data_IF_374493720714
#
_entry.id   IF_374493720714
#
_cell.length_a   1.000
_cell.length_b   1.000
_cell.length_c   1.000
_cell.angle_alpha   90.00
_cell.angle_beta   90.00
_cell.angle_gamma   90.00
#
_symmetry.space_group_name_H-M   'P 1'
#
loop_
_entity.id
_entity.type
_entity.pdbx_description
1 polymer ?
#
# COMPACT_ATOMS: atom_id res chain seq x y z
N UNK A 1 -12.72 8.90 16.25
CA UNK A 1 -12.49 7.27 15.41
C UNK A 1 -11.82 7.19 14.72
N UNK A 2 -11.82 6.04 13.96
CA UNK A 2 -11.09 5.28 12.75
C UNK A 2 -12.10 4.48 12.42
N UNK A 3 -12.41 4.39 11.20
CA UNK A 3 -13.22 3.78 10.10
C UNK A 3 -12.18 3.17 9.14
N UNK A 4 -11.98 1.84 8.73
CA UNK A 4 -10.59 0.75 8.15
C UNK A 4 -11.28 -0.11 7.87
N UNK A 5 -10.63 -1.04 7.18
CA UNK A 5 -10.37 -2.55 6.65
C UNK A 5 -9.08 -2.73 7.85
N UNK A 6 -9.99 -3.07 9.41
CA UNK A 6 -8.47 -2.85 10.31
C UNK A 6 -8.44 -3.88 10.73
N UNK A 7 -7.96 -5.10 10.08
CA UNK A 7 -7.79 -6.51 10.15
C UNK A 7 -6.19 -6.25 10.76
N UNK A 8 -5.67 -6.96 11.88
CA UNK A 8 -3.87 -7.39 12.42
C UNK A 8 -3.42 -7.36 10.51
N UNK A 9 -2.19 -6.92 10.77
CA UNK A 9 -1.54 -6.77 9.28
C UNK A 9 -1.60 -5.70 7.98
N UNK A 10 -3.11 -5.24 8.44
CA UNK A 10 -3.34 -4.82 7.33
C UNK A 10 -2.89 -2.76 7.48
N UNK A 11 -2.52 -1.94 6.69
CA UNK A 11 -2.06 -0.63 6.89
C UNK A 11 -2.53 0.29 7.58
N UNK A 12 -4.29 -0.15 7.33
CA UNK A 12 -5.33 0.79 8.12
C UNK A 12 -4.94 0.21 9.74
N UNK A 13 -5.11 -0.66 10.07
CA UNK A 13 -4.51 -1.37 11.36
C UNK A 13 -3.32 -0.46 12.13
N UNK A 14 -2.32 -0.46 11.41
CA UNK A 14 -1.02 -0.10 11.54
C UNK A 14 -1.29 1.48 11.84
N UNK A 15 -2.11 2.15 10.60
CA UNK A 15 -2.37 3.86 10.89
C UNK A 15 -3.11 3.63 12.13
N UNK A 16 -4.56 3.04 12.42
CA UNK A 16 -5.08 3.06 13.68
C UNK A 16 -4.07 2.77 15.09
N UNK A 17 -3.33 2.42 15.10
CA UNK A 17 -2.30 1.91 16.59
C UNK A 17 -1.57 3.12 16.45
N UNK A 18 -1.08 3.78 15.12
CA UNK A 18 -0.16 5.25 15.36
C UNK A 18 -1.07 6.53 16.20
N UNK A 19 -2.42 6.20 15.96
CA UNK A 19 -3.20 7.23 16.60
C UNK A 19 -3.01 6.88 18.06
N UNK A 20 -3.55 5.97 18.68
CA UNK A 20 -3.09 5.76 19.54
C UNK A 20 -1.87 5.75 20.48
N UNK A 21 -0.62 5.77 19.62
CA UNK A 21 0.56 6.02 20.21
C UNK A 21 0.92 7.45 20.21
N UNK A 22 0.03 7.94 19.24
CA UNK A 22 0.15 9.91 19.87
C UNK A 22 -0.27 10.18 20.63
N UNK A 23 -1.35 9.00 21.21
CA UNK A 23 -2.10 9.46 22.83
C UNK A 23 -3.24 10.02 22.85
N UNK A 24 -4.30 9.72 21.92
CA UNK A 24 -5.43 9.66 21.32
C UNK A 24 -5.99 8.44 21.92
N UNK A 25 -7.24 8.51 22.25
CA UNK A 25 -8.21 7.83 22.64
C UNK A 25 -8.72 7.46 21.53
N UNK A 26 -8.77 6.49 21.14
CA UNK A 26 -9.07 5.43 19.32
C UNK A 26 -9.85 4.47 19.33
N UNK A 27 -11.31 4.65 19.12
CA UNK A 27 -12.61 3.46 18.84
C UNK A 27 -11.99 3.78 16.98
N UNK A 28 -11.81 2.20 16.87
CA UNK A 28 -11.45 1.73 15.50
C UNK A 28 -13.32 0.73 15.25
N UNK A 29 -13.86 1.54 13.86
CA UNK A 29 -14.97 0.93 13.13
C UNK A 29 -14.10 -0.33 12.11
N UNK A 30 -14.73 -1.49 11.52
CA UNK A 30 -14.25 -2.48 10.88
C UNK A 30 -15.29 -2.25 9.74
N UNK A 31 -15.34 -1.45 8.81
CA UNK A 31 -15.61 -1.07 7.35
C UNK A 31 -16.06 -2.48 6.58
N UNK A 32 -15.06 -3.01 6.60
CA UNK A 32 -14.94 -3.92 5.95
C UNK A 32 -15.88 -5.85 5.91
N UNK A 33 -15.67 -5.82 7.28
CA UNK A 33 -15.96 -6.76 7.17
C UNK A 33 -17.45 -7.50 6.78
N UNK A 34 -18.19 -6.38 6.54
CA UNK A 34 -19.72 -7.24 5.97
C UNK A 34 -19.29 -7.42 4.48
N UNK A 35 -18.09 -6.77 3.61
CA UNK A 35 -18.26 -7.11 2.72
C UNK A 35 -17.47 -8.59 2.91
N UNK A 36 -16.07 -8.58 3.77
CA UNK A 36 -15.68 -9.95 3.76
C UNK A 36 -16.49 -11.00 3.83
N UNK A 37 -17.70 -11.15 4.70
CA UNK A 37 -18.71 -12.09 4.97
C UNK A 37 -19.44 -12.34 3.97
N UNK A 38 -20.23 -11.58 2.54
CA UNK A 38 -20.86 -11.48 1.69
C UNK A 38 -20.30 -12.47 0.72
N UNK A 39 -21.24 -13.36 -0.02
CA UNK A 39 -21.01 -13.93 -1.18
C UNK A 39 -20.57 -12.86 -2.66
N UNK A 40 -19.23 -13.49 -3.27
CA UNK A 40 -19.10 -12.82 -4.69
C UNK A 40 -20.35 -11.87 -4.82
N UNK A 41 -21.00 -12.54 -5.62
CA UNK A 41 -22.21 -12.37 -5.97
C UNK A 41 -22.77 -11.46 -5.61
N UNK A 42 -23.00 -11.46 -4.24
CA UNK A 42 -23.85 -9.99 -3.60
C UNK A 42 -22.89 -9.06 -3.28
N UNK A 43 -21.34 -9.17 -2.85
CA UNK A 43 -20.23 -7.59 -3.92
C UNK A 43 -20.41 -7.40 -5.19
N UNK A 44 -20.77 -8.18 -5.80
CA UNK A 44 -20.75 -7.06 -7.08
C UNK A 44 -21.67 -7.06 -7.18
N UNK A 45 -22.90 -7.22 -7.31
CA UNK A 45 -23.99 -6.33 -6.99
C UNK A 45 -24.20 -5.42 -6.21
N UNK A 46 -23.94 -4.82 -5.14
CA UNK A 46 -23.51 -4.48 -4.24
C UNK A 46 -22.72 -2.99 -4.51
N UNK A 47 -21.74 -3.51 -5.62
CA UNK A 47 -20.50 -2.50 -5.92
C UNK A 47 -21.07 -1.46 -7.32
N UNK A 48 -22.58 -2.20 -7.92
CA UNK A 48 -23.06 -1.34 -8.61
C UNK A 48 -24.13 -0.49 -8.40
N UNK A 49 -25.06 -1.05 -7.29
CA UNK A 49 -25.63 -0.36 -6.60
C UNK A 49 -26.25 0.17 -5.17
N UNK A 50 -25.79 0.96 -4.60
CA UNK A 50 -25.27 1.65 -3.61
C UNK A 50 -26.57 1.70 -3.09
N UNK A 51 -27.40 0.48 -2.41
CA UNK A 51 -28.40 0.17 -1.74
C UNK A 51 -28.21 -1.43 -1.49
N UNK A 52 -27.91 -1.53 -0.36
CA UNK A 52 -28.29 -3.53 0.11
C UNK A 52 -27.77 -3.69 1.79
N UNK A 53 -27.47 -4.58 2.16
CA UNK A 53 -27.67 -4.73 3.30
C UNK A 53 -26.36 -4.91 3.60
N UNK A 54 -25.46 -4.78 2.85
CA UNK A 54 -23.62 -4.65 2.97
C UNK A 54 -23.56 -2.90 3.50
N UNK A 55 -24.09 -2.27 2.18
CA UNK A 55 -23.94 -0.75 2.56
C UNK A 55 -24.33 0.19 3.70
N UNK A 56 -25.86 -0.86 4.16
CA UNK A 56 -26.44 -0.18 5.59
C UNK A 56 -25.93 -0.97 6.39
N UNK A 57 -25.22 -2.04 6.30
CA UNK A 57 -24.89 -2.40 7.88
C UNK A 57 -23.63 -1.24 8.02
N UNK A 58 -22.63 -1.33 6.97
CA UNK A 58 -21.21 -0.37 7.35
C UNK A 58 -22.04 1.48 7.70
N UNK A 59 -22.76 1.56 7.14
CA UNK A 59 -23.34 3.06 7.66
C UNK A 59 -24.11 2.99 8.74
N UNK A 60 -25.01 2.12 9.18
CA UNK A 60 -25.39 1.55 10.86
C UNK A 60 -24.33 1.77 11.74
N UNK A 61 -23.34 1.03 11.32
CA UNK A 61 -22.45 0.84 12.30
C UNK A 61 -21.56 1.99 12.33
N UNK A 62 -21.17 2.40 11.74
CA UNK A 62 -20.70 3.74 11.75
C UNK A 62 -21.63 5.24 12.84
N UNK A 63 -22.61 5.37 12.26
CA UNK A 63 -23.53 5.84 13.10
C UNK A 63 -24.01 5.38 14.33
N UNK A 64 -23.85 4.14 14.85
CA UNK A 64 -24.22 3.60 16.36
C UNK A 64 -22.91 4.27 16.94
N UNK A 65 -21.32 3.61 16.20
CA UNK A 65 -20.61 3.97 16.86
C UNK A 65 -19.99 5.39 17.08
N UNK A 66 -20.57 6.15 16.28
CA UNK A 66 -20.44 7.43 16.54
C UNK A 66 -21.06 8.40 17.75
N UNK A 67 -22.36 7.91 17.56
CA UNK A 67 -23.30 8.29 18.77
C UNK A 67 -23.01 7.51 20.46
N UNK A 68 -22.30 6.46 20.05
CA UNK A 68 -21.86 5.96 21.83
C UNK A 68 -20.50 6.56 21.89
N UNK A 69 -19.76 6.92 20.80
CA UNK A 69 -17.84 7.23 21.69
C UNK A 69 -17.99 8.95 21.55
N UNK A 70 -18.70 9.76 20.55
CA UNK A 70 -18.90 10.73 20.54
C UNK A 70 -17.70 11.46 20.13
N UNK A 71 -16.89 11.31 19.01
CA UNK A 71 -15.54 11.28 18.68
C UNK A 71 -15.53 12.79 18.20
N UNK A 72 -14.14 13.40 18.99
CA UNK A 72 -13.67 14.51 18.57
C UNK A 72 -13.32 15.11 16.92
N UNK A 73 -12.70 13.62 16.46
CA UNK A 73 -12.61 13.28 15.39
C UNK A 73 -12.99 12.32 14.24
N UNK A 74 -12.72 12.47 13.36
CA UNK A 74 -13.52 10.78 12.37
C UNK A 74 -12.46 10.73 11.23
N UNK A 75 -11.75 9.61 11.15
CA UNK A 75 -10.07 9.68 10.11
C UNK A 75 -11.24 8.04 9.40
N UNK A 76 -11.65 8.71 8.01
CA UNK A 76 -12.59 8.04 7.40
C UNK A 76 -11.20 7.10 6.31
N UNK A 77 -10.34 6.04 6.58
CA UNK A 77 -9.42 5.68 5.49
C UNK A 77 -10.39 4.70 4.71
N UNK A 78 -10.29 5.54 3.07
CA UNK A 78 -10.41 4.29 2.12
C UNK A 78 -11.94 3.94 1.83
N UNK A 79 -12.89 4.83 2.83
CA UNK A 79 -14.29 4.88 2.86
C UNK A 79 -15.21 5.29 1.53
N UNK A 80 -15.55 4.32 1.02
CA UNK A 80 -16.35 4.46 -0.23
C UNK A 80 -17.95 4.02 -0.35
N UNK A 81 -18.28 3.64 0.72
CA UNK A 81 -19.77 3.39 1.04
C UNK A 81 -20.45 4.25 1.98
N UNK A 82 -19.78 5.02 2.25
CA UNK A 82 -20.45 6.36 3.53
C UNK A 82 -21.38 6.90 2.87
N UNK A 83 -23.15 7.11 3.58
CA UNK A 83 -24.12 7.73 2.53
C UNK A 83 -24.13 9.08 2.50
N UNK A 84 -24.47 10.32 2.42
CA UNK A 84 -24.44 11.79 2.83
C UNK A 84 -25.23 11.55 4.41
N UNK A 85 -26.40 10.97 4.50
CA UNK A 85 -27.05 10.97 5.59
C UNK A 85 -26.14 10.32 6.89
N UNK A 86 -25.56 9.54 6.59
CA UNK A 86 -24.66 8.88 7.76
C UNK A 86 -23.10 9.93 7.92
N UNK A 87 -22.66 10.61 7.01
CA UNK A 87 -22.16 11.79 7.07
C UNK A 87 -22.61 12.73 8.13
N UNK A 88 -23.44 13.45 7.52
CA UNK A 88 -24.22 14.37 8.16
C UNK A 88 -25.07 13.86 9.78
N UNK A 89 -25.50 12.59 10.08
CA UNK A 89 -25.56 11.78 11.30
C UNK A 89 -24.25 12.46 12.59
N UNK A 90 -22.56 11.57 11.42
CA UNK A 90 -21.68 11.56 12.35
C UNK A 90 -21.54 13.44 12.46
N UNK A 91 -21.48 13.87 11.85
CA UNK A 91 -21.43 15.56 11.69
C UNK A 91 -22.13 16.20 13.04
N UNK A 92 -23.32 15.42 13.37
CA UNK A 92 -23.96 16.00 14.37
C UNK A 92 -23.57 15.53 15.49
N UNK A 93 -22.33 14.58 15.76
CA UNK A 93 -21.59 14.42 17.47
C UNK A 93 -20.85 15.42 17.64
N UNK A 94 -20.55 16.80 16.91
CA UNK A 94 -19.28 17.68 16.56
C UNK A 94 -18.19 17.00 15.90
N UNK A 95 -18.06 16.25 15.48
CA UNK A 95 -16.59 15.79 15.19
C UNK A 95 -16.29 16.49 13.95
N UNK A 96 -15.05 16.57 13.34
CA UNK A 96 -14.65 17.04 12.29
C UNK A 96 -14.36 15.96 11.36
N UNK A 97 -14.70 15.10 10.55
CA UNK A 97 -14.70 14.25 9.43
C UNK A 97 -13.74 14.44 8.37
N UNK A 98 -12.64 13.86 8.26
CA UNK A 98 -11.26 13.50 7.19
C UNK A 98 -11.64 12.27 6.04
N UNK A 99 -11.24 12.48 5.37
CA UNK A 99 -11.34 11.54 4.17
C UNK A 99 -9.76 11.28 4.08
N UNK A 100 -9.25 10.19 3.77
CA UNK A 100 -8.29 9.55 3.48
C UNK A 100 -8.15 7.87 2.50
N UNK A 101 -7.12 8.27 1.68
CA UNK A 101 -7.24 7.29 0.29
C UNK A 101 -6.03 6.95 0.16
N UNK A 102 -4.93 5.84 0.23
CA UNK A 102 -3.50 5.61 -0.17
C UNK A 102 -3.44 5.25 -1.43
N UNK A 103 -5.06 4.63 -1.69
CA UNK A 103 -5.30 4.41 -3.54
C UNK A 103 -5.22 5.80 -4.47
N UNK A 104 -5.08 5.68 -5.79
CA UNK A 104 -5.37 6.63 -6.48
C UNK A 104 -7.35 6.88 -6.72
N UNK A 105 -7.94 7.49 -6.23
CA UNK A 105 -8.77 7.64 -6.29
C UNK A 105 -9.62 8.15 -7.80
N UNK A 106 -8.58 9.08 -8.14
CA UNK A 106 -9.46 9.60 -9.44
C UNK A 106 -8.86 9.14 -10.86
N UNK A 107 -8.06 7.98 -10.85
CA UNK A 107 -7.49 7.61 -12.12
C UNK A 107 -7.86 5.75 -11.70
N UNK A 108 -8.55 5.60 -10.36
CA UNK A 108 -9.22 4.03 -10.53
C UNK A 108 -10.74 3.91 -11.03
N UNK A 109 -11.49 4.30 -11.55
CA UNK A 109 -12.81 4.04 -12.06
C UNK A 109 -13.26 2.98 -11.52
N UNK A 110 -13.02 1.51 -11.66
CA UNK A 110 -13.58 0.32 -10.85
C UNK A 110 -13.26 0.34 -9.05
N UNK A 111 -12.70 1.65 -8.58
CA UNK A 111 -12.45 1.84 -6.74
C UNK A 111 -13.41 3.16 -6.56
N UNK A 112 -13.78 3.66 -7.68
CA UNK A 112 -14.81 5.15 -7.58
C UNK A 112 -16.33 4.20 -7.58
N UNK A 113 -16.76 4.61 -6.33
CA UNK A 113 -18.44 4.23 -6.20
C UNK A 113 -19.21 5.53 -6.46
N UNK A 114 -20.54 5.20 -6.86
CA UNK A 114 -21.52 6.30 -6.70
C UNK A 114 -21.30 6.98 -5.83
N UNK A 115 -21.64 6.44 -4.37
CA UNK A 115 -21.65 7.06 -3.40
C UNK A 115 -20.52 7.76 -3.01
N UNK A 116 -19.40 7.36 -3.47
CA UNK A 116 -17.67 8.10 -2.64
C UNK A 116 -17.98 9.12 -3.89
N UNK A 117 -18.57 9.24 -4.96
CA UNK A 117 -18.53 10.29 -5.70
C UNK A 117 -19.34 11.83 -5.46
N UNK A 118 -20.54 11.38 -5.00
CA UNK A 118 -21.20 12.21 -4.09
C UNK A 118 -21.14 12.18 -2.64
N UNK A 119 -20.20 12.18 -2.15
CA UNK A 119 -20.05 12.42 -1.16
C UNK A 119 -18.72 12.43 -0.20
N UNK A 120 -17.87 12.60 -1.14
CA UNK A 120 -16.05 13.19 -0.87
C UNK A 120 -16.26 14.48 -0.28
N UNK A 121 -16.98 15.15 -1.22
CA UNK A 121 -17.13 16.78 -1.24
C UNK A 121 -17.83 16.78 0.56
N UNK A 122 -18.27 15.89 1.13
CA UNK A 122 -18.93 16.34 2.51
C UNK A 122 -18.17 15.88 3.61
N UNK A 123 -16.54 15.68 3.48
CA UNK A 123 -15.78 15.30 4.54
C UNK A 123 -15.49 16.98 4.33
N UNK A 124 -14.82 16.95 6.34
CA UNK A 124 -14.56 18.48 6.01
C UNK A 124 -12.93 18.93 5.79
N UNK A 125 -12.07 17.75 5.77
CA UNK A 125 -10.79 17.96 5.11
C UNK A 125 -10.16 16.95 4.58
N UNK A 126 -9.58 16.78 3.07
CA UNK A 126 -9.57 15.83 2.33
C UNK A 126 -7.81 15.39 2.40
N UNK A 127 -7.29 14.15 3.13
CA UNK A 127 -5.71 13.45 2.72
C UNK A 127 -5.57 13.10 1.75
N UNK A 128 -4.74 13.37 0.61
CA UNK A 128 -4.32 12.82 -0.27
C UNK A 128 -2.70 12.52 -0.45
N UNK A 129 -2.65 11.53 -1.15
CA UNK A 129 -1.12 11.17 -0.81
C UNK A 129 -0.78 10.67 -2.34
N UNK A 130 -1.16 10.83 -3.33
CA UNK A 130 -0.97 10.64 -4.57
C UNK A 130 -0.51 11.97 -5.49
N UNK A 131 0.37 12.74 -5.32
CA UNK A 131 0.73 14.06 -5.97
C UNK A 131 0.18 13.88 -7.63
N UNK A 132 0.05 13.47 -8.02
CA UNK A 132 -0.48 13.72 -9.26
C UNK A 132 -1.87 13.74 -9.46
N UNK A 133 -2.22 13.59 -8.61
CA UNK A 133 -4.59 13.86 -8.23
C UNK A 133 -4.32 14.72 -7.49
N UNK A 134 -3.50 15.80 -6.89
CA UNK A 134 -3.34 17.27 -6.66
C UNK A 134 -4.44 17.96 -7.57
N UNK A 135 -4.64 18.12 -8.68
CA UNK A 135 -5.25 18.94 -9.30
C UNK A 135 -6.82 18.56 -9.30
N UNK A 136 -7.34 17.17 -9.39
CA UNK A 136 -8.91 16.72 -8.60
C UNK A 136 -8.91 16.72 -7.84
N UNK A 137 -7.97 16.82 -6.68
CA UNK A 137 -8.54 17.13 -5.30
C UNK A 137 -9.08 18.63 -5.06
N UNK A 138 -7.85 19.50 -5.73
CA UNK A 138 -8.32 21.23 -5.46
C UNK A 138 -9.35 21.49 -5.91
N UNK A 139 -10.06 20.35 -7.24
CA UNK A 139 -11.28 20.74 -7.81
C UNK A 139 -12.75 20.90 -7.00
N UNK A 140 -12.64 19.98 -5.85
CA UNK A 140 -13.16 19.58 -5.13
C UNK A 140 -14.00 20.44 -3.74
N UNK A 141 -13.27 21.88 -3.66
CA UNK A 141 -13.46 22.90 -2.95
C UNK A 141 -13.23 22.64 -2.10
N UNK A 142 -11.94 21.99 -1.07
CA UNK A 142 -12.23 21.57 0.41
C UNK A 142 -10.73 21.77 0.85
N UNK A 143 -10.51 22.01 2.32
CA UNK A 143 -9.06 21.94 2.69
C UNK A 143 -8.41 20.69 2.37
N UNK A 144 -7.36 20.61 2.18
CA UNK A 144 -6.60 19.44 1.33
C UNK A 144 -4.97 19.35 2.49
N UNK A 145 -4.64 18.21 2.68
CA UNK A 145 -4.10 17.96 3.53
C UNK A 145 -2.85 16.97 2.17
N UNK A 146 -1.85 17.20 2.16
CA UNK A 146 -0.78 16.24 1.65
C UNK A 146 -0.10 15.17 2.59
N UNK A 147 -0.25 14.35 2.62
CA UNK A 147 0.14 12.98 3.79
C UNK A 147 0.79 11.94 2.57
N UNK A 148 2.43 11.99 2.18
CA UNK A 148 2.84 10.75 1.64
C UNK A 148 2.75 9.21 2.18
N UNK A 149 2.67 8.34 1.43
CA UNK A 149 2.64 7.43 2.33
C UNK A 149 3.89 6.93 3.45
N UNK A 150 4.04 5.95 4.03
CA UNK A 150 5.19 5.63 5.11
C UNK A 150 5.34 4.17 5.40
N UNK A 151 5.75 3.71 6.68
CA UNK A 151 5.73 2.34 6.88
C UNK A 151 5.66 2.59 8.44
N UNK A 152 4.71 1.20 9.18
CA UNK A 152 5.15 1.30 10.71
C UNK A 152 6.06 0.73 11.41
N UNK A 153 6.74 1.48 12.10
CA UNK A 153 8.13 1.28 12.75
C UNK A 153 7.94 0.00 13.58
N UNK A 154 6.64 -0.41 14.27
CA UNK A 154 6.69 -2.02 15.26
C UNK A 154 6.50 -2.84 14.30
N UNK A 155 6.21 -2.99 12.94
CA UNK A 155 6.43 -3.65 11.94
C UNK A 155 7.59 -4.22 10.88
N UNK A 156 7.43 -2.53 10.23
CA UNK A 156 8.78 -2.69 9.11
C UNK A 156 10.03 -2.44 10.07
N UNK A 157 10.79 -3.40 10.63
CA UNK A 157 12.13 -2.95 11.38
C UNK A 157 12.73 -4.37 11.04
N UNK A 158 14.32 -4.05 11.32
CA UNK A 158 15.21 -4.95 10.95
C UNK A 158 14.90 -6.45 12.09
N UNK A 159 14.29 -7.41 11.10
CA UNK A 159 13.70 -8.39 12.05
C UNK A 159 15.05 -9.80 11.27
N UNK A 160 16.28 -9.89 11.53
CA UNK A 160 17.15 -11.00 11.37
C UNK A 160 16.78 -12.15 11.73
N UNK A 161 17.13 -13.34 10.65
CA UNK A 161 16.50 -14.53 10.57
C UNK A 161 17.53 -15.46 10.10
N UNK A 162 18.14 -16.93 10.29
CA UNK A 162 19.01 -17.40 10.07
C UNK A 162 18.51 -18.54 9.26
N UNK A 163 17.17 -18.47 8.76
CA UNK A 163 16.35 -19.44 8.39
C UNK A 163 16.08 -19.15 6.83
N UNK A 164 16.67 -20.18 6.29
CA UNK A 164 17.28 -20.12 4.30
C UNK A 164 16.10 -19.38 3.55
N UNK A 165 14.85 -19.76 4.14
CA UNK A 165 13.74 -19.58 3.32
C UNK A 165 13.31 -17.75 3.37
N UNK A 166 13.65 -17.08 3.94
CA UNK A 166 13.75 -15.67 4.46
C UNK A 166 15.14 -14.95 3.42
N UNK A 167 16.36 -15.77 3.18
CA UNK A 167 17.95 -15.18 3.08
C UNK A 167 17.73 -15.02 1.30
N UNK A 168 17.86 -13.69 0.93
CA UNK A 168 17.97 -14.02 -0.69
C UNK A 168 19.00 -12.53 -0.82
N UNK A 169 19.48 -12.66 -2.04
CA UNK A 169 20.52 -12.07 -2.68
C UNK A 169 19.38 -10.87 -3.10
N UNK A 170 18.16 -10.91 -3.63
CA UNK A 170 17.43 -9.87 -4.56
C UNK A 170 16.41 -10.86 -3.53
N UNK A 171 15.30 -9.65 -2.97
CA UNK A 171 14.13 -10.23 -2.76
C UNK A 171 12.68 -9.28 -3.28
N UNK A 172 11.66 -10.04 -3.76
CA UNK A 172 10.63 -8.90 -4.47
C UNK A 172 9.21 -9.15 -3.38
N UNK A 173 8.95 -8.05 -2.99
CA UNK A 173 7.26 -8.32 -2.45
C UNK A 173 6.03 -7.62 -3.36
N UNK A 174 5.17 -8.14 -3.90
CA UNK A 174 4.47 -7.13 -4.59
C UNK A 174 3.58 -8.39 -5.48
N UNK A 175 2.55 -8.26 -6.00
CA UNK A 175 1.43 -8.71 -6.61
C UNK A 175 2.01 -8.82 -8.67
N UNK A 176 1.26 -9.70 -8.88
CA UNK A 176 1.91 -10.18 -10.20
C UNK A 176 1.64 -8.73 -11.50
N UNK A 177 2.12 -8.02 -12.02
CA UNK A 177 2.27 -7.42 -12.86
C UNK A 177 2.97 -8.12 -14.52
N UNK A 178 2.43 -7.55 -15.72
CA UNK A 178 3.49 -8.16 -16.68
C UNK A 178 5.21 -7.83 -17.29
N UNK A 179 5.04 -6.35 -16.78
CA UNK A 179 6.71 -5.47 -16.43
C UNK A 179 7.37 -6.05 -15.59
N UNK A 180 6.73 -6.56 -14.54
CA UNK A 180 7.54 -7.24 -13.44
C UNK A 180 7.61 -8.49 -13.44
N UNK A 181 7.07 -9.13 -14.14
CA UNK A 181 6.93 -10.54 -14.55
C UNK A 181 8.47 -10.59 -15.84
N UNK A 182 8.59 -9.94 -16.51
CA UNK A 182 9.57 -9.61 -17.66
C UNK A 182 10.96 -9.08 -16.57
N UNK A 183 10.93 -8.07 -15.84
CA UNK A 183 11.92 -7.97 -15.24
C UNK A 183 12.28 -8.85 -14.14
N UNK A 184 11.69 -9.42 -13.34
CA UNK A 184 11.91 -10.60 -12.55
C UNK A 184 12.46 -11.70 -13.54
N UNK A 185 11.91 -12.21 -14.42
CA UNK A 185 13.10 -13.35 -15.34
C UNK A 185 14.22 -13.01 -15.65
N UNK A 186 14.29 -11.55 -16.72
CA UNK A 186 15.56 -11.38 -17.16
C UNK A 186 16.90 -11.31 -15.55
N UNK A 187 16.18 -10.49 -13.89
CA UNK A 187 17.09 -11.26 -12.61
C UNK A 187 17.29 -12.34 -12.79
N UNK A 188 16.02 -13.52 -12.61
CA UNK A 188 16.37 -14.56 -12.11
C UNK A 188 17.37 -15.27 -13.10
N UNK A 189 17.21 -15.12 -14.91
CA UNK A 189 18.23 -15.80 -15.58
C UNK A 189 19.60 -15.65 -15.54
N UNK A 190 19.99 -14.39 -14.91
CA UNK A 190 21.04 -14.54 -14.74
C UNK A 190 21.49 -15.65 -13.49
N UNK A 191 20.68 -16.11 -12.70
CA UNK A 191 21.34 -17.23 -11.90
C UNK A 191 21.54 -16.75 -10.68
N UNK A 192 20.76 -15.23 -10.02
CA UNK A 192 20.93 -14.42 -8.88
C UNK A 192 19.82 -15.10 -8.01
N UNK A 193 20.38 -15.40 -6.86
CA UNK A 193 19.11 -15.68 -5.84
C UNK A 193 18.16 -14.70 -5.56
N UNK A 194 17.26 -14.88 -6.41
CA UNK A 194 15.60 -13.79 -5.95
C UNK A 194 14.60 -15.21 -5.65
N UNK A 195 14.09 -14.04 -4.67
CA UNK A 195 12.66 -14.87 -4.52
C UNK A 195 11.55 -13.59 -3.85
N UNK A 196 10.68 -14.38 -4.66
CA UNK A 196 9.19 -13.70 -4.80
C UNK A 196 8.15 -13.76 -4.21
N UNK A 197 7.60 -13.48 -3.19
CA UNK A 197 6.10 -13.35 -2.85
C UNK A 197 5.25 -12.61 -2.77
N UNK A 198 3.91 -12.69 -2.98
CA UNK A 198 2.73 -11.82 -3.51
C UNK A 198 1.70 -12.52 -4.05
N UNK A 199 0.49 -12.14 -3.87
CA UNK A 199 -0.92 -12.33 -5.00
C UNK A 199 -0.44 -12.52 -6.60
N UNK A 200 -1.32 -13.13 -7.03
CA UNK A 200 -1.38 -14.09 -8.34
C UNK A 200 -0.07 -14.37 -9.46
N UNK A 201 0.72 -14.59 -8.40
CA UNK A 201 1.77 -15.26 -8.85
C UNK A 201 1.74 -17.18 -8.93
N UNK A 202 0.76 -17.34 -8.41
CA UNK A 202 0.66 -18.93 -8.19
C UNK A 202 0.08 -19.68 -9.51
N UNK A 203 0.40 -18.88 -10.33
CA UNK A 203 0.13 -19.77 -12.16
C UNK A 203 1.53 -20.22 -12.20
N UNK A 204 2.73 -20.11 -11.37
CA UNK A 204 3.89 -20.55 -11.64
C UNK A 204 4.06 -21.98 -10.93
N UNK A 205 3.41 -21.95 -9.68
CA UNK A 205 3.11 -23.02 -9.26
C UNK A 205 2.31 -24.48 -10.14
N UNK A 206 2.07 -25.50 -9.63
CA UNK A 206 1.03 -26.77 -9.91
C UNK A 206 -0.74 -26.29 -9.61
N UNK A 207 -0.89 -25.26 -9.62
CA UNK A 207 -1.77 -24.86 -9.29
C UNK A 207 -3.17 -25.02 -10.22
N UNK A 208 -3.73 -25.70 -10.24
CA UNK A 208 -5.01 -25.42 -11.22
C UNK A 208 -5.91 -24.17 -11.05
N UNK A 209 -5.68 -23.63 -12.04
CA UNK A 209 -6.73 -22.30 -12.55
C UNK A 209 -7.89 -22.23 -12.62
N UNK A 210 -8.66 -21.25 -11.53
CA UNK A 210 -9.98 -20.89 -11.91
C UNK A 210 -10.35 -20.31 -12.79
N UNK A 211 -11.43 -20.27 -13.53
CA UNK A 211 -11.60 -19.19 -14.65
C UNK A 211 -11.40 -18.03 -14.51
N UNK A 212 -11.88 -17.33 -12.52
CA UNK A 212 -12.10 -16.58 -11.88
C UNK A 212 -10.60 -15.54 -12.27
N UNK A 213 -10.20 -16.35 -12.01
CA UNK A 213 -8.21 -15.95 -11.45
C UNK A 213 -7.53 -16.10 -13.29
N UNK A 214 -7.80 -16.57 -14.28
CA UNK A 214 -7.43 -16.14 -15.52
C UNK A 214 -8.09 -14.79 -16.02
N UNK A 215 -9.73 -13.96 -15.61
CA UNK A 215 -10.21 -12.95 -16.01
C UNK A 215 -9.22 -12.19 -14.97
N UNK A 216 -8.96 -12.03 -13.84
CA UNK A 216 -8.18 -11.06 -12.78
C UNK A 216 -7.02 -11.12 -14.45
N UNK A 217 -6.24 -12.02 -14.28
CA UNK A 217 -4.72 -12.12 -14.38
C UNK A 217 -5.13 -11.17 -16.05
N UNK A 218 -5.82 -11.58 -17.03
CA UNK A 218 -6.01 -10.96 -17.88
C UNK A 218 -6.28 -9.61 -18.03
N UNK A 219 -6.95 -9.05 -17.36
CA UNK A 219 -7.25 -7.49 -16.52
C UNK A 219 -6.04 -6.80 -16.14
N UNK A 220 -5.52 -7.41 -15.33
CA UNK A 220 -4.34 -6.67 -14.66
C UNK A 220 -2.92 -6.90 -15.97
N UNK A 221 -3.04 -7.78 -17.00
CA UNK A 221 -2.55 -7.61 -18.41
C UNK A 221 -2.53 -6.56 -19.24
N UNK A 222 -3.55 -6.09 -19.10
CA UNK A 222 -4.22 -4.94 -19.99
C UNK A 222 -4.23 -5.35 -21.74
N UNK A 223 -3.30 -4.13 -22.17
CA UNK A 223 -2.45 -4.45 -23.72
C UNK A 223 -1.62 -5.48 -23.18
N UNK A 224 -0.89 -5.48 -22.84
CA UNK A 224 0.12 -6.56 -22.68
C UNK A 224 -0.04 -7.48 -22.87
N UNK A 225 -1.19 -8.18 -23.20
CA UNK A 225 -1.56 -9.97 -23.39
C UNK A 225 -1.27 -10.75 -21.62
N UNK A 226 -2.06 -11.50 -21.46
CA UNK A 226 -1.17 -12.53 -20.68
C UNK A 226 -1.36 -13.92 -21.23
N UNK A 227 -0.40 -14.57 -21.28
CA UNK A 227 0.36 -15.29 -21.86
C UNK A 227 0.62 -17.03 -20.77
N UNK A 228 -0.47 -17.94 -20.52
CA UNK A 228 -0.05 -19.03 -19.73
C UNK A 228 1.19 -19.70 -19.96
N UNK A 229 2.40 -18.90 -19.42
CA UNK A 229 3.33 -19.73 -19.81
C UNK A 229 4.03 -19.90 -18.65
N UNK A 230 4.79 -21.28 -18.45
CA UNK A 230 5.31 -21.53 -16.75
C UNK A 230 6.71 -21.30 -17.14
N UNK A 231 7.35 -20.32 -16.36
CA UNK A 231 8.66 -19.80 -16.78
C UNK A 231 9.18 -20.69 -15.33
N UNK A 232 10.04 -20.99 -15.62
CA UNK A 232 11.53 -22.47 -14.33
C UNK A 232 11.93 -21.18 -13.97
N UNK A 233 12.15 -20.09 -14.12
CA UNK A 233 13.34 -19.04 -13.15
C UNK A 233 12.38 -18.62 -12.34
N UNK A 234 11.18 -18.06 -12.52
CA UNK A 234 10.33 -17.87 -11.51
C UNK A 234 9.43 -18.69 -11.14
N UNK A 235 9.32 -19.86 -11.07
CA UNK A 235 9.02 -20.85 -10.87
C UNK A 235 10.05 -21.10 -9.48
N UNK A 236 10.90 -21.30 -9.73
CA UNK A 236 12.08 -21.73 -8.94
C UNK A 236 12.05 -20.70 -7.91
N UNK A 237 12.38 -18.92 -7.94
CA UNK A 237 11.89 -18.01 -7.26
C UNK A 237 10.45 -17.58 -6.46
N UNK A 238 9.87 -18.19 -7.00
CA UNK A 238 8.30 -17.85 -6.17
C UNK A 238 8.42 -18.75 -4.68
N UNK A 239 8.30 -18.00 -3.63
CA UNK A 239 7.93 -18.82 -2.87
C UNK A 239 6.86 -18.56 -1.99
N UNK A 240 5.44 -18.22 -2.41
CA UNK A 240 4.37 -18.44 -2.19
C UNK A 240 3.71 -16.53 -1.81
N UNK A 241 2.65 -17.03 -1.23
CA UNK A 241 1.42 -16.09 -1.15
C UNK A 241 2.12 -14.77 -0.56
N UNK A 242 1.39 -13.96 -0.54
CA UNK A 242 1.25 -12.79 0.53
C UNK A 242 2.27 -12.81 1.95
N UNK A 243 3.00 -12.23 2.55
CA UNK A 243 3.19 -13.01 4.48
C UNK A 243 3.03 -11.07 5.36
N UNK A 244 2.72 -11.10 6.12
CA UNK A 244 2.37 -10.09 6.81
C UNK A 244 2.80 -10.12 8.27
N UNK A 245 3.52 -9.06 8.87
CA UNK A 245 4.02 -8.55 10.25
C UNK A 245 5.10 -9.29 10.31
N UNK A 246 5.47 -9.93 10.87
CA UNK A 246 7.09 -10.33 11.51
C UNK A 246 7.58 -11.01 10.12
N UNK A 247 6.44 -11.86 9.74
CA UNK A 247 7.03 -13.05 8.58
C UNK A 247 7.35 -12.07 7.07
N UNK A 248 6.49 -10.43 6.97
CA UNK A 248 7.00 -9.48 6.11
C UNK A 248 8.29 -8.91 6.55
N UNK A 249 8.77 -9.04 7.38
CA UNK A 249 9.80 -7.85 8.27
C UNK A 249 10.98 -8.66 8.23
N UNK A 250 10.78 -10.40 8.35
CA UNK A 250 11.72 -11.35 7.89
C UNK A 250 12.33 -11.49 6.31
N UNK A 251 11.49 -11.27 5.74
CA UNK A 251 11.24 -11.14 3.87
C UNK A 251 12.56 -10.44 3.50
N UNK A 252 11.67 -9.18 4.13
CA UNK A 252 12.34 -8.13 3.80
C UNK A 252 14.17 -7.93 4.30
N UNK A 253 14.43 -7.84 5.51
CA UNK A 253 15.08 -8.19 6.17
C UNK A 253 16.14 -8.96 5.68
N UNK A 254 15.79 -9.90 5.64
CA UNK A 254 16.69 -11.17 4.80
C UNK A 254 17.28 -11.03 3.33
N UNK A 255 16.24 -10.09 2.69
CA UNK A 255 16.95 -10.00 0.89
C UNK A 255 18.08 -8.43 1.37
N UNK A 256 19.22 -8.83 0.73
CA UNK A 256 20.39 -7.74 0.64
C UNK A 256 20.02 -6.44 -0.12
N UNK A 257 19.18 -7.20 -1.37
CA UNK A 257 18.51 -6.06 -2.18
C UNK A 257 16.97 -6.01 -2.47
N UNK A 258 15.70 -4.96 -2.04
CA UNK A 258 15.09 -5.11 -1.92
C UNK A 258 14.25 -4.16 -3.21
N UNK A 259 13.69 -4.88 -4.07
CA UNK A 259 12.94 -3.98 -5.59
C UNK A 259 11.65 -3.51 -5.04
N UNK A 260 11.62 -2.45 -4.87
CA UNK A 260 10.74 -1.00 -5.17
C UNK A 260 9.72 -1.27 -6.51
N UNK A 261 9.80 -1.99 -7.31
CA UNK A 261 9.00 -2.07 -8.61
C UNK A 261 7.34 -1.15 -8.70
N UNK A 262 7.21 -0.18 -9.25
CA UNK A 262 6.01 0.70 -9.54
C UNK A 262 5.13 -0.50 -10.47
N UNK A 263 4.05 -0.01 -9.93
CA UNK A 263 3.10 -0.41 -11.44
C UNK A 263 3.28 0.12 -12.59
N UNK A 264 2.82 -0.14 -13.74
CA UNK A 264 2.52 1.10 -15.00
C UNK A 264 1.13 1.47 -15.46
N UNK A 265 0.20 0.59 -14.43
CA UNK A 265 -1.10 1.15 -15.13
C UNK A 265 -2.35 2.33 -14.28
N UNK A 266 -0.97 3.05 -12.99
CA UNK A 266 -1.58 4.55 -13.00
C UNK A 266 0.14 4.76 -12.80
N UNK A 267 0.09 6.59 -12.56
CA UNK A 267 1.70 7.23 -12.67
C UNK A 267 1.96 7.38 -11.19
N UNK A 268 1.98 6.07 -10.16
CA UNK A 268 2.85 6.37 -9.10
C UNK A 268 3.97 6.15 -8.72
N UNK A 269 4.37 7.27 -7.98
CA UNK A 269 5.71 7.95 -8.01
C UNK A 269 6.56 7.35 -6.69
N UNK A 270 5.89 6.90 -5.59
CA UNK A 270 6.10 5.99 -4.83
C UNK A 270 5.19 5.13 -4.41
N UNK A 271 5.25 3.87 -2.97
CA UNK A 271 4.61 3.09 -2.48
C UNK A 271 4.85 2.99 -1.45
N UNK A 272 4.14 1.86 -0.06
CA UNK A 272 4.72 1.59 0.58
C UNK A 272 6.03 1.03 0.78
N UNK A 273 6.28 0.35 -0.21
CA UNK A 273 7.72 -0.55 -0.22
C UNK A 273 9.47 0.70 -0.33
N UNK A 274 8.93 1.84 -0.65
CA UNK A 274 9.87 2.98 -0.78
C UNK A 274 10.29 3.38 0.52
N UNK A 275 9.45 3.04 1.80
CA UNK A 275 9.76 3.03 2.69
C UNK A 275 9.93 1.77 3.75
N UNK A 276 9.34 1.07 3.45
CA UNK A 276 9.41 -0.37 4.49
C UNK A 276 10.53 -1.62 3.99
N UNK A 277 10.80 -1.09 2.87
CA UNK A 277 12.14 -1.95 2.07
C UNK A 277 13.18 -1.66 3.40
N UNK A 278 14.09 0.11 3.15
CA UNK A 278 14.76 0.40 3.94
C UNK A 278 14.96 0.53 5.25
N UNK A 279 13.58 0.57 5.55
CA UNK A 279 13.02 0.38 7.12
C UNK A 279 13.69 -0.83 7.37
N UNK A 280 13.30 -1.92 6.93
CA UNK A 280 13.62 -3.19 7.32
C UNK A 280 14.92 -3.39 7.22
N UNK A 281 16.37 -2.45 6.88
CA UNK A 281 17.68 -2.75 6.67
C UNK A 281 17.99 -3.47 5.33
N UNK A 282 17.03 -3.53 4.25
CA UNK A 282 17.47 -3.76 2.81
C UNK A 282 17.70 -2.61 2.14
N UNK A 283 18.56 -2.88 1.14
CA UNK A 283 18.84 -1.83 0.34
C UNK A 283 17.72 -1.84 -0.93
N UNK A 284 17.17 -0.56 -0.90
CA UNK A 284 16.12 -0.12 -1.77
C UNK A 284 16.67 0.00 -3.09
N UNK A 285 16.11 -0.94 -4.36
CA UNK A 285 16.55 -0.43 -5.76
C UNK A 285 15.23 -0.43 -5.94
N UNK A 286 14.89 0.50 -6.90
CA UNK A 286 13.24 0.73 -6.80
C UNK A 286 13.04 1.52 -8.60
N UNK A 287 12.00 2.11 -9.28
CA UNK A 287 12.05 2.67 -10.71
C UNK A 287 12.31 4.12 -10.04
N UNK A 288 12.92 4.76 -10.91
CA UNK A 288 13.04 6.34 -10.94
C UNK A 288 12.13 7.23 -11.12
N UNK A 289 11.93 7.76 -10.37
CA UNK A 289 10.82 8.95 -10.25
C UNK A 289 11.49 9.85 -9.53
N UNK A 290 10.53 10.81 -9.71
CA UNK A 290 11.13 12.48 -8.85
C UNK A 290 11.02 12.51 -7.75
N UNK A 291 9.42 11.89 -7.14
CA UNK A 291 9.14 11.74 -5.50
C UNK A 291 10.50 10.88 -4.78
N UNK A 292 10.94 9.93 -5.93
CA UNK A 292 11.95 8.79 -4.96
C UNK A 292 13.42 9.75 -4.62
N UNK A 293 13.85 10.29 -5.94
CA UNK A 293 14.79 11.21 -5.86
C UNK A 293 14.51 12.31 -4.79
N UNK A 294 13.99 12.73 -4.24
CA UNK A 294 12.86 13.69 -3.26
C UNK A 294 13.54 12.92 -1.92
N UNK A 295 12.94 11.99 -1.79
CA UNK A 295 13.06 10.94 -0.81
C UNK A 295 14.01 10.30 0.05
N UNK A 296 14.81 9.92 -1.37
CA UNK A 296 16.30 9.30 -0.71
C UNK A 296 17.17 10.20 -2.45
N UNK A 297 18.43 10.24 -1.22
CA UNK A 297 19.48 10.50 -1.72
C UNK A 297 19.88 9.00 -3.10
N UNK A 298 20.06 9.59 -5.00
CA UNK A 298 19.81 8.20 -5.38
C UNK A 298 21.68 8.08 -5.30
N UNK A 299 22.16 6.30 -5.47
CA UNK A 299 23.50 5.93 -5.15
C UNK A 299 23.85 6.21 -3.55
N UNK A 300 23.28 6.35 -2.54
CA UNK A 300 23.31 7.29 -1.44
C UNK A 300 22.83 6.50 -0.48
N UNK A 301 21.17 7.00 -0.71
CA UNK A 301 20.44 6.37 0.68
C UNK A 301 19.47 4.99 0.36
N UNK A 302 19.15 4.98 -1.35
CA UNK A 302 19.05 4.13 -2.50
C UNK A 302 19.16 3.96 -3.90
N UNK A 303 19.17 3.34 -4.65
CA UNK A 303 19.30 3.12 -5.85
C UNK A 303 18.26 3.22 -6.87
N UNK A 304 18.33 3.67 -8.29
CA UNK A 304 16.99 3.81 -8.92
C UNK A 304 17.46 3.57 -10.33
N UNK A 305 16.28 2.75 -11.14
CA UNK A 305 16.58 2.50 -12.78
C UNK A 305 15.63 2.87 -13.33
N UNK A 306 15.50 2.92 -14.47
CA UNK A 306 14.89 3.42 -15.93
C UNK A 306 14.58 2.64 -16.92
N UNK A 307 15.51 2.00 -17.25
CA UNK A 307 15.19 0.83 -17.97
C UNK A 307 15.62 -1.00 -17.32
N UNK A 308 14.83 -1.66 -18.33
CA UNK A 308 14.88 -3.28 -17.26
C UNK A 308 16.17 -3.56 -17.82
N UNK A 309 16.93 -3.37 -18.23
CA UNK A 309 18.55 -3.69 -18.59
C UNK A 309 19.52 -2.85 -17.23
N UNK A 310 19.01 -1.55 -17.02
CA UNK A 310 19.51 -0.85 -15.65
C UNK A 310 19.87 -1.59 -14.84
N UNK A 311 18.52 -2.17 -14.20
CA UNK A 311 18.27 -3.11 -13.05
C UNK A 311 18.86 -3.89 -13.17
N UNK A 312 18.90 -5.03 -13.91
CA UNK A 312 19.60 -6.07 -14.15
C UNK A 312 20.73 -6.12 -13.80
N UNK A 313 22.04 -4.32 -14.64
CA UNK A 313 23.42 -4.13 -14.63
C UNK A 313 23.66 -4.13 -13.27
N UNK A 314 22.37 -3.12 -12.31
CA UNK A 314 22.43 -2.85 -11.09
C UNK A 314 22.44 -4.13 -9.68
N UNK A 315 21.64 -4.85 -10.55
CA UNK A 315 21.72 -6.55 -9.17
C UNK A 315 22.75 -6.88 -9.13
N UNK A 316 23.40 -6.98 -10.09
CA UNK A 316 24.69 -7.88 -10.63
C UNK A 316 25.85 -7.08 -9.84
N UNK A 317 25.88 -5.87 -9.99
CA UNK A 317 26.48 -4.79 -9.43
C UNK A 317 26.74 -5.18 -7.84
N UNK A 318 25.69 -4.62 -7.10
CA UNK A 318 25.58 -4.99 -5.92
C UNK A 318 25.74 -5.82 -5.16
N UNK A 319 25.37 -7.28 -5.84
CA UNK A 319 25.51 -8.64 -5.41
C UNK A 319 26.72 -8.93 -5.67
N UNK A 320 27.98 -8.27 -6.43
CA UNK A 320 28.60 -8.20 -6.36
C UNK A 320 29.87 -6.88 -5.56
N UNK A 321 28.96 -6.70 -5.02
CA UNK A 321 29.80 -5.20 -4.25
C UNK A 321 29.04 -5.41 -2.90
N UNK A 322 29.48 -5.84 -1.83
CA UNK A 322 28.79 -5.72 -0.63
C UNK A 322 28.89 -4.87 -0.29
N UNK A 323 30.29 -4.14 0.32
CA UNK A 323 30.49 -3.01 0.56
C UNK A 323 29.48 -1.72 0.38
N UNK A 324 29.41 -1.65 -0.90
CA UNK A 324 28.67 -0.69 -1.45
C UNK A 324 27.03 -0.54 -1.14
N UNK A 325 26.67 -2.40 -1.74
CA UNK A 325 25.14 -2.31 -1.18
C UNK A 325 24.84 -2.09 0.55
N UNK A 326 26.07 -2.58 1.60
CA UNK A 326 25.63 -2.33 3.33
C UNK A 326 25.67 -0.69 3.21
N UNK A 327 26.65 -0.11 2.65
CA UNK A 327 26.14 1.64 2.62
C UNK A 327 25.01 2.26 2.33
N UNK A 328 24.53 1.86 1.39
CA UNK A 328 23.59 2.29 0.85
C UNK A 328 22.36 1.74 1.47
N UNK A 329 22.37 0.41 1.61
CA UNK A 329 21.15 0.21 3.22
C UNK A 329 21.15 0.64 4.51
N UNK A 330 22.29 0.66 4.65
CA UNK A 330 22.36 1.37 6.56
C UNK A 330 21.64 3.32 5.86
N UNK A 331 21.96 3.67 5.32
CA UNK A 331 21.94 5.28 4.86
C UNK A 331 20.56 5.51 4.73
N UNK A 332 19.71 4.19 3.77
CA UNK A 332 18.44 4.20 3.31
C UNK A 332 17.76 4.17 5.05
N UNK A 333 18.35 3.31 6.15
CA UNK A 333 17.69 2.66 6.56
C UNK A 333 17.60 3.88 7.84
N UNK A 334 18.80 4.49 7.98
CA UNK A 334 18.99 5.72 9.13
C UNK A 334 17.70 7.15 7.69
N UNK A 335 17.97 7.08 6.74
CA UNK A 335 16.89 8.06 6.09
C UNK A 335 15.38 8.04 6.36
N UNK A 336 14.80 6.64 6.61
CA UNK A 336 13.32 6.59 6.84
C UNK A 336 13.57 6.68 8.58
N UNK A 337 14.15 6.73 9.42
CA UNK A 337 13.90 6.85 11.11
C UNK A 337 14.16 8.71 10.83
N UNK A 338 15.46 9.14 10.79
CA UNK A 338 15.76 10.81 10.53
C UNK A 338 14.59 11.19 10.09
N UNK A 339 14.15 10.99 8.68
CA UNK A 339 13.09 11.42 7.77
C UNK A 339 11.70 11.29 8.23
N UNK A 340 11.30 10.72 9.47
CA UNK A 340 10.27 10.77 10.22
C UNK A 340 8.76 10.04 9.53
N UNK A 341 9.61 8.95 8.29
CA UNK A 341 8.58 8.82 7.14
C UNK A 341 7.77 7.24 8.27
N UNK A 342 7.86 7.13 9.27
CA UNK A 342 6.74 6.39 9.69
C UNK A 342 5.69 7.00 10.12
N UNK A 343 4.45 5.77 9.99
CA UNK A 343 2.97 6.26 10.37
C UNK A 343 2.57 7.26 11.33
N UNK A 344 3.61 6.77 12.52
CA UNK A 344 2.93 8.03 13.78
C UNK A 344 3.84 9.88 13.38
N UNK A 345 4.71 9.56 12.73
CA UNK A 345 5.07 10.85 12.37
C UNK A 345 4.25 11.65 11.12
N UNK A 346 3.75 10.81 10.24
CA UNK A 346 3.05 10.98 9.43
C UNK A 346 1.49 11.25 9.35
N UNK A 347 0.81 10.77 10.79
CA UNK A 347 -0.17 11.17 11.38
C UNK A 347 0.07 12.40 12.10
N UNK A 348 0.92 12.71 12.62
CA UNK A 348 1.21 13.85 13.80
C UNK A 348 0.89 14.98 12.26
N UNK A 349 2.01 14.90 11.80
CA UNK A 349 2.34 16.25 10.64
C UNK A 349 1.17 16.72 10.13
N UNK A 350 0.09 15.64 9.75
CA UNK A 350 -1.24 15.53 9.15
C UNK A 350 -2.24 16.12 9.99
N UNK A 351 -2.03 16.05 11.13
CA UNK A 351 -2.89 16.58 12.59
C UNK A 351 -2.55 18.04 12.74
N UNK A 352 -1.24 18.42 12.90
CA UNK A 352 -0.69 19.81 13.14
C UNK A 352 -1.14 20.30 11.95
N UNK A 353 -0.94 19.81 10.92
CA UNK A 353 -1.93 20.98 9.80
C UNK A 353 -3.32 21.09 9.73
N UNK A 354 -4.20 20.18 10.51
CA UNK A 354 -5.64 20.37 10.40
C UNK A 354 -5.98 21.36 11.65
N UNK A 355 -4.93 20.93 12.63
CA UNK A 355 -5.20 22.46 13.61
C UNK A 355 -4.48 23.82 12.97
N UNK A 356 -3.96 23.63 12.29
CA UNK A 356 -3.51 25.22 11.24
C UNK A 356 -5.03 25.85 10.66
N UNK A 357 -5.83 25.12 10.00
CA UNK A 357 -6.72 25.44 8.99
C UNK A 357 -8.12 25.38 9.61
N UNK A 358 -8.29 25.27 11.15
CA UNK A 358 -9.21 26.03 11.94
C UNK A 358 -8.65 26.97 12.44
#
# INVERSE_FOLDING_TARGET
>A
MYLGEIDPGQTAHMRLRAFGRLGHTVRGVHTGRAWQRASWFKRQMQRRIPRGSIVEEINQSVVVAAREFTPDLVWADKQQFLRAETIEAVRKTGAILIHFTPDPYFYLPWKRTRIMDETIAAFDVLVYCKSYERHDYEALDKPLIYMPLGFCDEVHRPLPSSDPRWLCSVGFLGGWEPRRERLLHDIAATGIDLKIRGGYWDFLGDGKWSLRRQIILKQLAGSDGFHFHRDEFLSRAWQGDEVYADDYARAVTGAKIGLGLLRRVWPDQHTTRTFEIPACGSMLLADRTDEHRELFAEGEEADFFSSESEVVDKVKFYCGNEPARARIAQAGYRRCIDGRYAYVHRLKAALDRLAMIQ
#
